data_IF_876916141175
#
_entry.id   IF_876916141175
#
_cell.length_a   1.000
_cell.length_b   1.000
_cell.length_c   1.000
_cell.angle_alpha   90.00
_cell.angle_beta   90.00
_cell.angle_gamma   90.00
#
_symmetry.space_group_name_H-M   'P 1'
#
loop_
_entity.id
_entity.type
_entity.pdbx_description
1 polymer ?
#
# COMPACT_ATOMS: atom_id res chain seq x y z
N UNK A 1 18.73 7.06 -5.37
CA UNK A 1 18.70 7.25 -6.43
C UNK A 1 18.56 9.14 -6.92
N UNK A 2 17.39 9.66 -6.69
CA UNK A 2 16.77 10.81 -6.89
C UNK A 2 17.96 11.39 -6.28
N UNK A 3 17.61 11.96 -4.97
CA UNK A 3 18.59 12.49 -4.41
C UNK A 3 20.01 12.57 -4.19
N UNK A 4 20.70 11.41 -5.11
CA UNK A 4 21.78 11.46 -5.00
C UNK A 4 22.75 11.58 -6.41
N UNK A 5 21.81 12.24 -7.29
CA UNK A 5 21.48 12.74 -8.47
C UNK A 5 22.03 11.55 -9.81
N UNK A 6 21.57 10.52 -8.86
CA UNK A 6 22.02 9.07 -10.23
C UNK A 6 20.58 8.83 -10.55
N UNK A 7 19.63 9.71 -10.85
CA UNK A 7 18.25 9.52 -11.61
C UNK A 7 17.60 10.33 -11.36
N UNK A 8 16.25 11.38 -12.32
CA UNK A 8 15.90 12.46 -12.54
C UNK A 8 14.77 12.13 -11.93
N UNK A 9 13.94 11.02 -11.95
CA UNK A 9 12.74 10.19 -11.95
C UNK A 9 12.73 8.90 -11.13
N UNK A 10 12.22 8.47 -10.00
CA UNK A 10 12.02 7.52 -9.45
C UNK A 10 10.51 6.84 -9.02
N UNK A 11 9.63 5.92 -9.62
CA UNK A 11 8.65 5.27 -9.18
C UNK A 11 8.73 4.49 -7.94
N UNK A 12 7.77 4.80 -7.36
CA UNK A 12 7.83 4.42 -6.09
C UNK A 12 6.27 4.07 -5.59
N UNK A 13 5.77 3.07 -4.50
CA UNK A 13 4.57 3.07 -4.18
C UNK A 13 4.47 4.64 -2.96
N UNK A 14 2.70 4.97 -3.39
CA UNK A 14 2.45 6.17 -2.67
C UNK A 14 2.53 5.81 -0.65
N UNK A 15 2.35 4.81 -0.62
CA UNK A 15 2.90 4.37 1.15
C UNK A 15 4.34 4.18 1.12
N UNK A 16 4.98 4.29 0.50
CA UNK A 16 6.28 3.88 0.36
C UNK A 16 6.86 5.45 0.87
N UNK A 17 6.24 6.04 -0.05
CA UNK A 17 6.82 7.66 0.03
C UNK A 17 6.01 8.23 0.94
N UNK A 18 5.12 8.23 1.73
CA UNK A 18 4.41 8.76 2.92
C UNK A 18 5.40 8.35 4.20
N UNK A 19 5.85 7.08 4.00
CA UNK A 19 6.64 6.62 5.46
C UNK A 19 7.83 7.24 5.40
N UNK A 20 8.56 7.39 3.96
CA UNK A 20 10.55 7.21 3.75
C UNK A 20 9.79 9.19 4.14
N UNK A 21 9.14 10.25 3.65
CA UNK A 21 9.13 11.24 4.18
C UNK A 21 8.87 11.46 5.50
N UNK A 22 7.93 11.07 5.99
CA UNK A 22 7.90 10.92 7.73
C UNK A 22 9.05 11.04 8.39
N UNK A 23 10.13 9.51 7.89
CA UNK A 23 11.53 9.40 8.42
C UNK A 23 12.45 10.46 8.33
N UNK A 24 12.27 10.92 7.06
CA UNK A 24 13.24 11.74 6.53
C UNK A 24 12.61 13.27 6.11
N UNK A 25 12.66 13.83 7.40
CA UNK A 25 11.61 15.18 7.10
C UNK A 25 12.59 16.07 5.90
N UNK A 26 13.40 16.38 6.20
CA UNK A 26 14.38 17.02 5.15
C UNK A 26 14.76 16.93 3.89
N UNK A 27 14.50 15.37 3.39
CA UNK A 27 14.15 14.91 2.06
C UNK A 27 12.81 15.53 1.45
N UNK A 28 11.58 16.29 2.46
CA UNK A 28 11.00 16.57 1.51
C UNK A 28 11.04 18.48 1.03
N UNK A 29 11.69 18.88 1.16
CA UNK A 29 12.20 20.11 -0.04
C UNK A 29 12.89 19.67 -0.70
N UNK A 30 13.52 18.73 -1.10
CA UNK A 30 14.35 18.67 -2.04
C UNK A 30 13.92 17.53 -3.18
N UNK A 31 12.37 17.07 -2.81
CA UNK A 31 11.66 15.72 -3.57
C UNK A 31 10.39 16.87 -3.71
N UNK A 32 9.84 16.29 -5.31
CA UNK A 32 8.55 16.68 -6.17
C UNK A 32 7.88 15.39 -6.26
N UNK A 33 6.76 14.91 -5.61
CA UNK A 33 5.71 14.43 -6.10
C UNK A 33 5.00 14.77 -6.96
N UNK A 34 4.86 13.94 -7.92
CA UNK A 34 4.05 13.94 -9.10
C UNK A 34 3.00 13.48 -9.05
N UNK A 35 1.81 14.45 -9.61
CA UNK A 35 0.36 13.99 -9.66
C UNK A 35 -0.47 12.81 -10.15
N UNK A 36 0.59 12.92 -11.02
CA UNK A 36 0.40 11.41 -11.92
C UNK A 36 0.77 10.43 -11.74
N UNK A 37 -0.50 9.23 -11.43
CA UNK A 37 -0.10 7.77 -11.18
C UNK A 37 -0.08 7.18 -12.45
N UNK A 38 1.21 6.39 -12.36
CA UNK A 38 1.65 5.28 -13.06
C UNK A 38 0.90 3.97 -13.36
N UNK A 39 0.21 4.14 -12.06
CA UNK A 39 -0.84 2.62 -11.65
C UNK A 39 -0.61 2.11 -10.43
N UNK A 40 -1.92 1.50 -10.54
CA UNK A 40 -2.67 1.18 -9.39
C UNK A 40 -2.83 -0.40 -8.96
N UNK A 41 -2.53 -0.87 -8.12
CA UNK A 41 -2.09 -2.06 -7.70
C UNK A 41 -3.17 -2.91 -6.78
N UNK A 42 -3.99 -3.47 -6.90
CA UNK A 42 -5.09 -4.58 -5.92
C UNK A 42 -4.27 -5.57 -5.20
N UNK A 43 -4.07 -5.32 -3.77
CA UNK A 43 -3.32 -6.48 -3.01
C UNK A 43 -4.67 -7.31 -3.23
N UNK A 44 -3.72 -8.03 -3.36
CA UNK A 44 -4.68 -9.39 -3.31
C UNK A 44 -3.33 -10.49 -2.53
N UNK A 45 -3.99 -12.08 -1.73
CA UNK A 45 -3.64 -12.89 -1.00
C UNK A 45 -3.38 -14.46 -2.20
N UNK A 46 -2.17 -14.75 -2.03
CA UNK A 46 -2.33 -15.81 -2.38
C UNK A 46 -2.14 -17.15 -1.70
N UNK A 47 -3.10 -17.85 -1.57
CA UNK A 47 -2.92 -19.28 -0.68
C UNK A 47 -1.99 -20.19 -1.66
N UNK A 48 -1.45 -21.16 -0.79
CA UNK A 48 -0.79 -22.63 -1.47
C UNK A 48 -1.84 -23.67 -1.57
N UNK A 49 -2.02 -24.54 -2.62
CA UNK A 49 -2.73 -25.75 -2.62
C UNK A 49 -2.56 -26.84 -1.45
N UNK A 50 -3.58 -26.86 -0.70
CA UNK A 50 -3.34 -27.65 0.70
C UNK A 50 -3.13 -26.71 1.93
N UNK A 51 -3.03 -25.29 2.32
CA UNK A 51 -3.13 -24.59 3.25
C UNK A 51 -4.14 -24.49 4.12
N UNK A 52 -3.73 -24.83 5.27
CA UNK A 52 -4.45 -24.79 6.35
C UNK A 52 -5.94 -24.20 6.97
N UNK A 53 -5.76 -23.05 5.94
CA UNK A 53 -6.62 -21.94 6.17
C UNK A 53 -7.35 -22.20 4.45
N UNK A 54 -8.49 -22.44 4.51
CA UNK A 54 -9.34 -22.38 3.40
C UNK A 54 -9.33 -20.73 2.42
N UNK A 55 -9.74 -20.78 0.86
CA UNK A 55 -9.72 -19.41 0.32
C UNK A 55 -11.05 -18.65 0.68
N UNK A 56 -12.26 -19.35 1.09
CA UNK A 56 -13.07 -18.96 1.61
C UNK A 56 -13.13 -18.52 3.04
N UNK A 57 -12.28 -18.86 4.20
CA UNK A 57 -12.10 -18.78 5.61
C UNK A 57 -11.62 -17.37 5.42
N UNK A 58 -10.70 -17.32 4.86
CA UNK A 58 -9.20 -16.29 4.45
C UNK A 58 -10.10 -15.25 4.13
N UNK A 59 -11.21 -15.28 3.26
CA UNK A 59 -12.01 -14.22 2.19
C UNK A 59 -12.85 -13.33 3.69
N UNK A 60 -13.08 -14.50 4.31
CA UNK A 60 -14.43 -13.68 5.45
C UNK A 60 -13.66 -13.46 6.34
N UNK A 61 -12.91 -14.14 6.95
CA UNK A 61 -11.80 -13.04 7.11
C UNK A 61 -11.43 -11.32 7.26
N UNK A 62 -10.97 -11.40 5.98
CA UNK A 62 -10.70 -9.75 5.33
C UNK A 62 -11.99 -9.06 5.67
N UNK A 63 -13.35 -9.45 5.00
CA UNK A 63 -14.10 -9.02 5.36
C UNK A 63 -14.70 -8.44 6.62
N UNK A 64 -14.61 -9.52 7.45
CA UNK A 64 -14.79 -9.20 8.70
C UNK A 64 -14.00 -7.86 9.64
N UNK A 65 -12.76 -8.57 9.17
CA UNK A 65 -11.84 -6.96 9.48
C UNK A 65 -11.83 -5.87 8.53
N UNK A 66 -12.71 -5.56 7.81
CA UNK A 66 -12.84 -4.56 6.90
C UNK A 66 -14.30 -4.04 7.42
N UNK A 67 -15.13 -4.77 7.41
CA UNK A 67 -16.51 -4.07 8.38
C UNK A 67 -16.28 -3.56 9.61
N UNK A 68 -15.49 -4.38 10.35
CA UNK A 68 -15.34 -3.82 11.69
C UNK A 68 -14.24 -2.74 11.84
N UNK A 69 -13.99 -2.38 10.78
CA UNK A 69 -12.84 -1.06 10.49
C UNK A 69 -11.56 -1.04 11.05
N UNK A 70 -11.02 -2.87 11.24
CA UNK A 70 -9.60 -3.02 11.58
C UNK A 70 -8.70 -2.84 10.31
N UNK A 71 -9.20 -3.30 9.35
CA UNK A 71 -8.18 -3.04 8.16
C UNK A 71 -8.59 -1.51 7.76
N UNK A 72 -9.23 -0.46 8.45
CA UNK A 72 -8.53 0.56 7.69
C UNK A 72 -7.64 1.29 8.86
N UNK A 73 -7.66 1.00 10.47
CA UNK A 73 -7.09 1.39 11.23
C UNK A 73 -5.85 0.47 11.21
N UNK A 74 -5.23 -0.36 10.69
CA UNK A 74 -3.86 -0.84 10.01
C UNK A 74 -3.47 -0.01 8.74
N UNK A 75 -4.63 -0.05 8.19
CA UNK A 75 -3.94 0.80 6.53
C UNK A 75 -3.59 2.05 6.55
N UNK A 76 -4.11 3.30 7.09
CA UNK A 76 -4.65 4.66 7.27
C UNK A 76 -3.02 5.29 7.28
N UNK A 77 -2.37 4.90 8.20
CA UNK A 77 -0.83 5.31 8.32
C UNK A 77 -0.05 5.11 6.98
N UNK A 78 -0.56 4.35 6.13
CA UNK A 78 0.35 4.03 5.04
C UNK A 78 -0.54 5.30 3.77
N UNK A 79 -1.71 5.28 4.17
CA UNK A 79 -2.63 5.88 3.08
C UNK A 79 -2.52 4.95 2.02
N UNK A 80 -3.51 3.88 2.64
CA UNK A 80 -3.88 2.86 1.87
C UNK A 80 -5.00 2.70 1.91
N UNK A 81 -5.73 2.77 0.65
CA UNK A 81 -7.45 2.73 0.70
C UNK A 81 -7.80 1.08 0.88
N UNK A 82 -8.62 0.82 1.68
CA UNK A 82 -9.90 -0.20 2.13
C UNK A 82 -11.22 -0.27 0.78
N UNK A 83 -10.74 -1.10 0.02
CA UNK A 83 -12.43 -1.62 -0.76
C UNK A 83 -12.76 -2.82 -0.63
N UNK A 84 -13.61 -2.69 -0.82
CA UNK A 84 -14.59 -4.40 -1.00
C UNK A 84 -13.78 -5.15 -2.81
N UNK A 85 -13.44 -6.05 -2.88
CA UNK A 85 -12.96 -7.07 -4.14
C UNK A 85 -14.60 -5.89 -5.21
N UNK A 86 -13.78 -6.25 -6.07
CA UNK A 86 -14.52 -6.18 -7.40
C UNK A 86 -15.40 -7.79 -7.44
N UNK A 87 -16.63 -7.47 -8.32
CA UNK A 87 -16.57 -9.15 -8.77
C UNK A 87 -16.17 -9.51 -10.15
#
# INVERSE_FOLDING_TARGET
MVERGRADIALVTRSYLSDFLKRNPDSSSQLLASQRVDQVYHHYALLRPGASISPEAFASLLRQLRENGELLRIFRPYQITVEAPHD
#
